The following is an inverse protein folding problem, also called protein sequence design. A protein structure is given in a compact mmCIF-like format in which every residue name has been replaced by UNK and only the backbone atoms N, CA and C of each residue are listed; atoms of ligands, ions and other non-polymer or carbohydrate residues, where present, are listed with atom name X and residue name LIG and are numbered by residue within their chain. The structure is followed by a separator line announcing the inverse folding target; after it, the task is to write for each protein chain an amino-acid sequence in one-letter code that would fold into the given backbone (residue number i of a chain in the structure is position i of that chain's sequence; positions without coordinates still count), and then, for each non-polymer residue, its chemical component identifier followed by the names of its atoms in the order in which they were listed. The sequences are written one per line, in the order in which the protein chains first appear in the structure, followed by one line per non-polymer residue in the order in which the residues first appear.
data_IF_904226229958
#
_entry.id   IF_904226229958
#
_cell.length_a   1.000
_cell.length_b   1.000
_cell.length_c   1.000
_cell.angle_alpha   90.00
_cell.angle_beta   90.00
_cell.angle_gamma   90.00
#
_symmetry.space_group_name_H-M   'P 1'
#
loop_
_entity.id
_entity.type
_entity.pdbx_description
1 polymer ?
#
# COMPACT_ATOMS: atom_id res chain seq x y z
N UNK A 1 -15.33 5.41 -2.91
CA UNK A 1 -14.50 4.54 -3.90
C UNK A 1 -12.96 4.53 -3.87
N UNK A 2 -12.55 5.85 -4.79
CA UNK A 2 -10.96 6.12 -4.26
C UNK A 2 -9.82 5.27 -2.93
N UNK A 3 -10.51 5.95 -2.11
CA UNK A 3 -10.05 5.01 -0.97
C UNK A 3 -9.71 4.04 -0.44
N UNK A 4 -10.64 3.41 -0.47
CA UNK A 4 -10.80 2.01 -0.35
C UNK A 4 -10.32 1.16 -1.38
N UNK A 5 -10.10 1.41 -2.97
CA UNK A 5 -9.39 1.69 -3.82
C UNK A 5 -8.15 1.33 -3.90
N UNK A 6 -7.56 2.29 -3.09
CA UNK A 6 -5.97 3.40 -2.99
C UNK A 6 -5.37 1.73 -1.39
N UNK A 7 -6.63 1.96 -0.71
CA UNK A 7 -5.98 1.21 0.28
C UNK A 7 -5.97 -0.20 0.21
N UNK A 8 -6.80 -0.91 -0.51
CA UNK A 8 -6.83 -2.46 -0.97
C UNK A 8 -5.87 -2.49 -2.03
N UNK A 9 -5.58 -2.11 -3.26
CA UNK A 9 -4.27 -1.76 -3.77
C UNK A 9 -3.35 -2.04 -2.99
N UNK A 10 -2.80 -1.46 -2.31
CA UNK A 10 -1.50 -0.86 -1.69
C UNK A 10 -1.40 -2.24 -0.68
N UNK A 11 -2.66 -2.56 0.01
CA UNK A 11 -2.29 -3.92 0.64
C UNK A 11 -2.06 -5.34 0.07
N UNK A 12 -2.35 -5.01 -1.10
CA UNK A 12 -2.15 -6.18 -2.59
C UNK A 12 -0.97 -6.50 -2.53
N UNK A 13 -0.03 -4.80 -2.87
CA UNK A 13 1.17 -4.82 -3.58
C UNK A 13 1.82 -5.40 -2.21
N UNK A 14 1.91 -5.09 -1.07
CA UNK A 14 2.27 -5.13 -0.20
C UNK A 14 2.32 -6.47 0.70
N UNK A 15 1.49 -7.36 0.49
CA UNK A 15 1.40 -8.69 0.28
C UNK A 15 2.27 -9.40 -0.89
N UNK A 16 2.26 -9.19 -2.23
CA UNK A 16 2.95 -9.63 -3.33
C UNK A 16 4.53 -9.46 -2.90
N UNK A 17 4.30 -8.12 -2.39
CA UNK A 17 5.98 -7.79 -2.32
C UNK A 17 6.83 -8.82 -1.17
N UNK A 18 6.07 -8.92 0.10
CA UNK A 18 6.32 -9.09 0.98
C UNK A 18 6.44 -10.80 1.23
N UNK A 19 5.72 -11.85 0.17
CA UNK A 19 5.65 -12.87 -0.31
C UNK A 19 7.00 -13.13 -1.40
N UNK A 20 7.37 -12.12 -1.98
CA UNK A 20 8.32 -12.45 -3.00
C UNK A 20 9.77 -12.29 -2.79
N UNK A 21 10.03 -11.01 -1.32
CA UNK A 21 10.70 -10.88 -0.31
C UNK A 21 11.37 -11.85 0.48
N UNK A 22 10.01 -12.65 1.09
CA UNK A 22 10.14 -13.36 2.28
C UNK A 22 9.54 -15.13 1.71
N UNK A 23 9.83 -15.13 0.56
CA UNK A 23 9.58 -16.97 0.08
C UNK A 23 8.93 -18.00 0.90
N UNK A 24 9.96 -19.22 1.02
CA UNK A 24 9.79 -20.10 2.22
C UNK A 24 9.97 -19.67 3.81
N UNK A 25 10.13 -18.55 4.00
CA UNK A 25 10.66 -18.39 5.76
C UNK A 25 9.53 -18.61 6.39
N UNK A 26 9.62 -18.38 7.72
CA UNK A 26 8.57 -19.28 9.00
C UNK A 26 7.70 -17.78 8.37
N UNK A 27 6.35 -18.03 8.89
CA UNK A 27 4.92 -16.81 9.47
C UNK A 27 5.64 -15.78 9.74
N UNK A 28 6.01 -15.65 11.01
CA UNK A 28 6.70 -14.36 11.48
C UNK A 28 7.22 -13.32 10.75
N UNK A 29 8.26 -13.87 9.75
CA UNK A 29 8.90 -13.53 9.00
C UNK A 29 8.58 -12.80 7.86
N UNK A 30 7.21 -13.43 7.46
CA UNK A 30 6.82 -12.74 5.93
C UNK A 30 5.91 -11.94 6.94
N UNK A 31 4.84 -12.28 7.57
CA UNK A 31 4.40 -10.83 8.08
C UNK A 31 5.16 -9.10 7.98
N UNK A 32 6.50 -9.59 9.08
CA UNK A 32 7.48 -8.42 9.12
C UNK A 32 7.92 -7.91 7.70
N UNK A 33 8.31 -8.62 6.47
CA UNK A 33 8.53 -8.53 5.28
C UNK A 33 7.23 -7.99 4.70
N UNK A 34 6.29 -8.43 5.11
CA UNK A 34 4.84 -7.67 3.89
C UNK A 34 4.57 -6.32 4.74
N UNK A 35 4.79 -6.17 5.82
CA UNK A 35 4.51 -4.85 6.63
C UNK A 35 6.04 -3.96 6.40
N UNK A 36 6.77 -4.22 6.14
CA UNK A 36 7.99 -3.56 6.13
C UNK A 36 7.42 -3.24 4.10
N UNK A 37 7.32 -3.98 2.94
CA UNK A 37 7.13 -3.97 1.87
C UNK A 37 5.75 -3.04 1.63
N UNK A 38 5.00 -2.06 2.77
CA UNK A 38 3.77 -1.25 2.19
C UNK A 38 4.51 -0.14 2.24
N UNK A 39 5.90 0.16 2.85
CA UNK A 39 6.61 1.26 2.21
C UNK A 39 6.94 1.69 1.30
N UNK A 40 7.46 0.62 0.43
CA UNK A 40 8.04 0.30 -1.33
C UNK A 40 6.48 0.45 -1.39
N UNK A 41 5.04 0.00 -1.69
CA UNK A 41 4.10 -0.28 -3.12
C UNK A 41 3.54 1.14 -2.22
N UNK A 42 4.19 2.11 -1.29
CA UNK A 42 3.50 3.66 -1.03
C UNK A 42 3.56 4.42 -2.36
N UNK A 43 4.97 4.73 -2.44
CA UNK A 43 5.41 5.82 -3.49
C UNK A 43 4.91 5.63 -4.74
N UNK A 44 4.68 4.22 -4.79
CA UNK A 44 3.99 3.37 -6.58
C UNK A 44 2.39 4.20 -6.72
N UNK A 45 1.94 3.93 -5.48
CA UNK A 45 0.76 4.07 -5.05
C UNK A 45 0.18 5.45 -5.52
N UNK A 46 0.92 6.31 -4.94
CA UNK A 46 1.22 7.94 -5.02
C UNK A 46 1.16 8.37 -6.58
N UNK A 47 2.32 8.18 -7.29
CA UNK A 47 2.70 8.09 -8.52
C UNK A 47 1.43 7.71 -9.31
N UNK A 48 0.72 6.20 -9.08
CA UNK A 48 -0.42 6.46 -9.63
C UNK A 48 -1.48 7.02 -9.33
N UNK A 49 -1.54 7.60 -7.92
CA UNK A 49 -2.61 8.83 -7.73
C UNK A 49 -2.99 9.79 -8.37
N UNK A 50 -1.24 10.69 -8.22
CA UNK A 50 -1.16 11.87 -8.97
C UNK A 50 -1.37 11.56 -9.86
N UNK A 51 -1.06 10.35 -10.99
CA UNK A 51 -0.72 10.80 -12.08
C UNK A 51 -2.42 10.78 -12.77
N UNK A 52 -3.74 10.17 -11.87
CA UNK A 52 -5.20 9.90 -12.50
C UNK A 52 -5.34 11.36 -11.79
N UNK A 53 -4.81 12.40 -10.83
CA UNK A 53 -5.26 13.67 -10.79
C UNK A 53 -5.02 14.92 -12.03
N UNK A 54 -4.16 14.27 -12.80
CA UNK A 54 -4.17 15.34 -14.25
C UNK A 54 -5.13 15.08 -14.89
N UNK A 55 -5.95 14.16 -14.74
CA UNK A 55 -7.32 14.16 -15.52
C UNK A 55 -8.49 14.53 -14.65
N UNK A 56 -9.10 15.35 -15.13
CA UNK A 56 -10.10 16.28 -14.28
C UNK A 56 -11.43 15.53 -13.52
N UNK A 57 -11.74 14.35 -14.46
CA UNK A 57 -12.47 13.58 -14.67
C UNK A 57 -12.46 12.61 -13.36
N UNK A 58 -10.92 12.15 -13.27
CA UNK A 58 -10.73 11.35 -12.25
C UNK A 58 -9.73 11.88 -11.22
N UNK A 59 -9.62 13.56 -10.47
CA UNK A 59 -9.18 13.81 -9.57
C UNK A 59 -9.87 13.69 -8.33
N UNK A 60 -11.14 13.72 -8.12
CA UNK A 60 -11.52 12.56 -6.62
C UNK A 60 -10.82 11.39 -6.67
N UNK A 61 -10.99 10.46 -7.78
CA UNK A 61 -10.70 9.54 -7.80
C UNK A 61 -8.93 9.25 -7.16
N UNK A 62 -7.83 10.18 -8.04
CA UNK A 62 -7.19 10.20 -7.92
C UNK A 62 -6.13 10.30 -5.97
N UNK A 63 -7.12 11.65 -5.62
CA UNK A 63 -6.72 11.74 -4.44
C UNK A 63 -7.54 10.76 -3.56
N UNK A 64 -8.54 10.01 -3.58
CA UNK A 64 -8.58 8.94 -2.78
C UNK A 64 -8.18 7.82 -2.76
N UNK A 65 -6.87 7.49 -4.35
CA UNK A 65 -5.74 6.51 -3.91
C UNK A 65 -4.87 6.96 -2.97
N UNK A 66 -4.36 8.24 -3.30
CA UNK A 66 -3.21 9.01 -2.43
C UNK A 66 -3.51 8.74 -0.95
N UNK A 67 -4.76 9.00 -0.22
CA UNK A 67 -5.09 8.95 1.10
C UNK A 67 -5.41 7.31 1.55
N UNK A 68 -6.22 6.77 0.53
CA UNK A 68 -6.23 4.97 0.87
C UNK A 68 -4.95 4.73 0.83
N UNK A 69 -3.80 5.01 0.44
CA UNK A 69 -2.65 3.86 0.08
C UNK A 69 -1.93 4.71 1.54
N UNK A 70 -2.06 6.07 1.70
CA UNK A 70 -1.81 6.69 3.12
C UNK A 70 -2.02 5.96 4.41
N UNK A 71 -3.59 5.69 4.56
CA UNK A 71 -4.11 5.58 5.46
C UNK A 71 -3.19 3.85 5.50
N UNK A 72 -3.44 2.96 4.24
CA UNK A 72 -3.05 1.77 4.60
C UNK A 72 -1.68 1.41 4.98
N UNK A 73 -0.26 2.30 4.68
CA UNK A 73 0.86 2.57 5.21
C UNK A 73 0.62 2.66 6.73
N UNK A 74 0.49 4.11 7.11
CA UNK A 74 0.23 4.17 8.92
C UNK A 74 -0.31 3.26 9.43
N UNK A 75 -1.65 2.43 8.88
CA UNK A 75 -1.80 0.94 9.66
C UNK A 75 -0.71 -0.08 9.68
N UNK A 76 -0.34 -0.49 8.51
CA UNK A 76 0.90 -1.38 8.40
C UNK A 76 1.83 -0.75 9.49
N UNK A 77 2.64 0.18 9.20
CA UNK A 77 3.43 1.19 10.26
C UNK A 77 2.89 0.73 11.62
N UNK A 78 2.04 1.06 12.44
CA UNK A 78 1.18 0.50 13.22
C UNK A 78 1.58 -0.89 13.73
N UNK A 79 1.14 -1.96 12.93
CA UNK A 79 1.28 -3.04 12.88
C UNK A 79 2.39 -3.93 13.24
N UNK A 80 3.53 -2.98 12.35
CA UNK A 80 4.78 -3.10 12.14
C UNK A 80 5.42 -2.77 13.82
N UNK A 81 5.67 -1.90 14.14
CA UNK A 81 5.81 -1.42 15.40
C UNK A 81 5.32 -2.57 16.42
N UNK A 82 4.09 -3.50 16.65
CA UNK A 82 3.48 -3.97 17.24
C UNK A 82 3.92 -5.71 17.24
N UNK A 83 4.54 -5.87 16.20
CA UNK A 83 5.38 -7.34 16.03
C UNK A 83 6.39 -7.51 16.46
#
# INVERSE_FOLDING_TARGET
MGIALGAGLQILIAVILGFILAGTFILSVRVAATLFSSLIATPAMFTAGFALMLKDRSRPLGGGIVLGALLATILHGVLFLLT
#
